data_IF_577422025397
#
_entry.id   IF_577422025397
#
_cell.length_a   1.000
_cell.length_b   1.000
_cell.length_c   1.000
_cell.angle_alpha   90.00
_cell.angle_beta   90.00
_cell.angle_gamma   90.00
#
_symmetry.space_group_name_H-M   'P 1'
#
loop_
_entity.id
_entity.type
_entity.pdbx_description
1 polymer ?
#
# COMPACT_ATOMS: atom_id res chain seq x y z
N UNK A 1 -11.50 28.05 4.10
CA UNK A 1 -9.44 27.66 2.97
C UNK A 1 -9.62 26.11 2.91
N UNK A 2 -10.07 25.47 1.30
CA UNK A 2 -9.78 24.40 1.20
C UNK A 2 -8.34 23.79 1.12
N UNK A 3 -8.01 22.76 1.80
CA UNK A 3 -6.57 21.88 2.44
C UNK A 3 -6.41 21.14 0.57
N UNK A 4 -5.31 21.60 0.15
CA UNK A 4 -4.93 20.66 -1.46
C UNK A 4 -5.22 19.15 -0.99
N UNK A 5 -5.46 18.63 -2.27
CA UNK A 5 -5.27 17.06 -2.34
C UNK A 5 -4.14 16.38 -1.83
N UNK A 6 -4.06 15.72 -1.18
CA UNK A 6 -2.86 14.99 -0.98
C UNK A 6 -1.99 14.42 -1.90
N UNK A 7 -0.65 14.32 -2.03
CA UNK A 7 0.11 13.82 -2.78
C UNK A 7 0.43 12.27 -3.25
N UNK A 8 -0.20 11.68 -4.27
CA UNK A 8 -0.44 9.97 -4.53
C UNK A 8 1.04 9.47 -4.80
N UNK A 9 2.50 10.93 -4.95
CA UNK A 9 3.86 10.05 -5.73
C UNK A 9 3.96 8.84 -4.59
N UNK A 10 4.48 8.21 -5.15
CA UNK A 10 5.53 6.98 -4.46
C UNK A 10 6.84 7.72 -4.44
N UNK A 11 6.97 7.20 -3.01
CA UNK A 11 8.56 7.76 -2.62
C UNK A 11 9.11 6.05 -2.54
N UNK A 12 10.62 6.04 -2.04
CA UNK A 12 11.50 5.23 -2.30
C UNK A 12 10.87 3.81 -1.51
N UNK A 13 10.99 3.12 -2.46
CA UNK A 13 10.28 1.58 -1.88
C UNK A 13 11.62 1.32 -0.43
N UNK A 14 10.74 1.22 0.62
CA UNK A 14 11.44 0.35 1.70
C UNK A 14 11.20 -1.01 2.18
N UNK A 15 10.04 -1.46 2.22
CA UNK A 15 8.91 -2.74 2.02
C UNK A 15 8.23 -3.13 0.65
N UNK A 16 8.17 -4.80 0.45
CA UNK A 16 7.85 -5.28 -0.49
C UNK A 16 7.11 -6.42 0.37
N UNK A 17 5.61 -6.88 0.01
CA UNK A 17 5.01 -8.04 0.28
C UNK A 17 4.83 -8.60 -1.17
N UNK A 18 5.10 -10.10 -1.11
CA UNK A 18 4.22 -10.31 -2.51
C UNK A 18 3.08 -11.37 -2.11
N UNK A 19 2.08 -11.50 -2.77
CA UNK A 19 0.92 -12.42 -2.12
C UNK A 19 0.45 -13.31 -3.90
N UNK A 20 0.15 -14.71 -3.84
CA UNK A 20 -0.41 -15.53 -4.43
C UNK A 20 -1.90 -15.36 -4.51
N UNK A 21 -2.67 -14.45 -5.33
CA UNK A 21 -4.34 -14.95 -5.36
C UNK A 21 -4.89 -16.47 -6.25
N UNK A 22 -5.14 -16.75 -6.09
CA UNK A 22 -5.37 -18.15 -6.31
C UNK A 22 -6.78 -18.10 -6.74
N UNK A 23 -7.38 -18.35 -8.02
CA UNK A 23 -8.40 -19.08 -8.32
C UNK A 23 -8.88 -20.74 -9.06
N UNK A 24 -10.04 -20.58 -9.27
CA UNK A 24 -9.77 -21.34 -10.38
C UNK A 24 -9.60 -22.07 -11.47
N UNK A 25 -8.87 -21.26 -11.73
CA UNK A 25 -8.57 -21.54 -13.13
C UNK A 25 -7.40 -21.20 -13.33
N UNK A 26 -6.43 -20.10 -12.74
CA UNK A 26 -5.24 -19.34 -12.61
C UNK A 26 -4.62 -19.01 -11.12
N UNK A 27 -3.23 -18.69 -11.22
CA UNK A 27 -2.54 -18.13 -10.16
C UNK A 27 -2.10 -17.06 -10.45
N UNK A 28 -2.28 -15.67 -9.77
CA UNK A 28 -1.61 -13.92 -10.12
C UNK A 28 -0.65 -13.63 -8.74
N UNK A 29 0.13 -13.06 -8.98
CA UNK A 29 0.91 -12.37 -8.62
C UNK A 29 0.42 -11.13 -8.51
N UNK A 30 0.19 -10.86 -6.68
CA UNK A 30 -0.10 -9.34 -6.24
C UNK A 30 1.04 -8.75 -5.38
N UNK A 31 1.53 -7.37 -5.92
CA UNK A 31 2.55 -6.82 -5.29
C UNK A 31 2.40 -6.21 -4.35
N UNK A 32 2.82 -5.51 -3.17
CA UNK A 32 2.09 -4.64 -2.08
C UNK A 32 3.94 -3.62 -1.80
N UNK A 33 3.93 -2.37 -2.10
CA UNK A 33 5.00 -2.07 -1.85
C UNK A 33 4.99 -0.63 -1.20
N UNK A 34 5.54 -0.27 0.17
CA UNK A 34 5.43 0.67 1.03
C UNK A 34 7.03 1.31 0.83
N UNK A 35 6.72 2.75 0.71
CA UNK A 35 7.64 3.69 0.29
C UNK A 35 8.06 4.59 2.15
N UNK A 36 9.29 5.24 1.87
CA UNK A 36 8.98 5.94 2.99
C UNK A 36 8.62 7.19 3.22
N UNK A 37 8.00 7.06 4.50
CA UNK A 37 7.44 8.38 5.06
C UNK A 37 7.48 9.72 4.93
N UNK A 38 6.40 10.40 4.53
CA UNK A 38 7.40 12.06 3.81
C UNK A 38 6.16 12.86 4.71
N UNK A 39 6.94 13.86 5.42
CA UNK A 39 5.88 14.60 6.15
C UNK A 39 5.33 16.06 4.69
N UNK A 40 4.22 15.74 4.33
CA UNK A 40 3.93 16.58 3.03
C UNK A 40 2.77 17.08 3.07
N UNK A 41 1.91 16.17 3.75
CA UNK A 41 0.03 16.26 4.51
C UNK A 41 0.16 17.78 4.87
N UNK A 42 -0.83 18.57 4.21
CA UNK A 42 -0.83 20.06 5.38
C UNK A 42 -2.36 19.77 5.78
N UNK A 43 -1.82 20.30 7.19
CA UNK A 43 -3.20 20.25 8.44
C UNK A 43 -3.54 21.53 8.84
N UNK A 44 -4.56 21.72 9.29
CA UNK A 44 -4.79 22.92 10.31
C UNK A 44 -3.86 23.08 11.22
N UNK A 45 -2.91 22.59 11.32
CA UNK A 45 -1.91 22.30 12.44
C UNK A 45 -0.06 22.66 12.33
N UNK A 46 -0.22 21.95 10.77
CA UNK A 46 0.66 21.76 10.20
C UNK A 46 0.91 21.10 9.32
N UNK A 47 2.13 20.30 9.23
CA UNK A 47 2.52 19.38 8.21
C UNK A 47 2.71 18.05 8.95
N UNK A 48 1.43 16.79 8.69
CA UNK A 48 0.94 15.14 8.56
C UNK A 48 2.37 14.74 7.86
N UNK A 49 2.44 13.46 8.39
CA UNK A 49 3.38 12.07 7.33
C UNK A 49 2.38 11.48 7.07
N UNK A 50 2.69 11.38 5.47
CA UNK A 50 1.76 10.15 4.89
C UNK A 50 2.77 9.12 4.55
N UNK A 51 2.39 7.85 4.38
CA UNK A 51 3.34 6.94 4.14
C UNK A 51 2.67 6.35 3.16
N UNK A 52 3.64 6.49 1.44
CA UNK A 52 3.03 5.98 0.60
C UNK A 52 3.27 4.26 0.27
N UNK A 53 1.90 4.21 -0.85
CA UNK A 53 1.94 2.16 -0.78
C UNK A 53 1.83 2.25 -2.34
N UNK A 54 2.12 1.52 -3.06
CA UNK A 54 1.88 1.15 -4.64
C UNK A 54 1.89 0.01 -4.59
N UNK A 55 0.31 -0.73 -5.17
CA UNK A 55 0.14 -2.20 -5.54
C UNK A 55 -0.18 -2.19 -6.65
N UNK A 56 0.71 -3.16 -7.08
CA UNK A 56 0.78 -3.34 -8.41
C UNK A 56 0.40 -5.13 -8.55
N UNK A 57 -0.76 -5.36 -9.78
CA UNK A 57 -1.22 -6.50 -10.03
C UNK A 57 -1.92 -6.30 -11.85
N UNK A 58 -1.28 -7.43 -12.42
CA UNK A 58 -1.38 -7.39 -13.92
C UNK A 58 -1.40 -6.19 -14.56
N UNK A 59 0.04 -5.82 -14.25
CA UNK A 59 1.29 -4.84 -15.21
C UNK A 59 0.17 -3.52 -14.65
N UNK A 60 -1.43 -3.41 -13.88
CA UNK A 60 -1.37 -2.08 -13.29
C UNK A 60 -0.93 -1.73 -11.92
N UNK A 61 -0.52 -0.37 -11.68
CA UNK A 61 -0.17 0.26 -10.78
C UNK A 61 -1.39 1.29 -10.04
N UNK A 62 -1.68 0.84 -8.94
CA UNK A 62 -2.26 1.44 -8.12
C UNK A 62 -1.31 2.52 -6.96
N UNK A 63 -1.89 3.80 -6.45
CA UNK A 63 -0.91 4.68 -5.64
C UNK A 63 -1.83 4.64 -4.23
N UNK A 64 -1.64 4.82 -3.25
CA UNK A 64 -2.28 5.12 -2.51
C UNK A 64 -1.69 5.59 -0.86
N UNK A 65 -2.10 5.84 -0.16
CA UNK A 65 -0.78 6.10 0.99
C UNK A 65 -2.01 6.16 2.37
N UNK A 66 -1.17 5.91 3.41
CA UNK A 66 -1.80 6.36 4.95
C UNK A 66 -1.57 7.31 5.63
N UNK A 67 -2.35 7.50 6.15
CA UNK A 67 -1.60 9.26 6.88
C UNK A 67 -1.52 8.77 8.44
N UNK A 68 -0.56 9.50 9.29
CA UNK A 68 -0.07 10.00 10.90
C UNK A 68 0.36 11.13 11.17
N UNK A 69 0.23 11.06 12.00
CA UNK A 69 0.62 11.96 13.05
C UNK A 69 2.25 12.32 13.19
N UNK A 70 2.82 10.81 13.12
CA UNK A 70 4.09 11.00 12.41
C UNK A 70 4.87 10.00 11.69
N UNK A 71 5.85 10.05 11.46
CA UNK A 71 6.44 9.02 11.08
C UNK A 71 5.90 7.16 10.94
N UNK A 72 6.21 6.93 12.49
CA UNK A 72 5.73 5.78 12.18
C UNK A 72 4.25 5.19 12.61
N UNK A 73 3.55 5.96 12.77
CA UNK A 73 1.85 5.85 12.81
C UNK A 73 1.64 5.62 11.41
N UNK A 74 1.82 6.53 10.62
CA UNK A 74 1.78 6.29 9.05
C UNK A 74 2.28 5.25 8.44
N UNK A 75 3.56 4.79 8.82
CA UNK A 75 4.17 3.66 8.68
C UNK A 75 3.22 2.11 9.28
N UNK A 76 3.40 2.04 10.33
CA UNK A 76 1.98 1.31 10.89
C UNK A 76 0.99 0.88 10.34
N UNK A 77 -0.23 2.38 10.08
CA UNK A 77 -1.19 2.34 9.70
C UNK A 77 -1.26 1.64 7.60
N UNK A 78 0.10 2.17 7.33
CA UNK A 78 0.54 1.46 5.94
C UNK A 78 0.12 0.08 6.03
N UNK A 79 1.62 -0.42 6.75
CA UNK A 79 1.20 -1.89 6.40
C UNK A 79 0.34 -3.32 7.55
N UNK A 80 -0.39 -2.36 7.97
CA UNK A 80 -1.54 -3.18 8.91
C UNK A 80 -2.62 -2.89 7.88
N UNK A 81 -3.56 -1.68 7.71
CA UNK A 81 -4.64 -1.59 7.40
C UNK A 81 -4.62 -1.23 5.76
N UNK A 82 -3.69 -0.55 5.09
CA UNK A 82 -4.14 -0.44 3.98
C UNK A 82 -3.06 -1.87 2.62
N UNK A 83 -2.37 -2.58 3.71
CA UNK A 83 -2.19 -3.47 2.72
C UNK A 83 -3.16 -4.54 2.88
N UNK A 84 -3.64 -4.85 4.07
CA UNK A 84 -4.73 -5.77 4.40
C UNK A 84 -5.92 -5.37 3.38
N UNK A 85 -6.39 -3.65 3.94
CA UNK A 85 -7.45 -3.26 2.80
C UNK A 85 -7.06 -4.04 1.11
N UNK A 86 -6.12 -3.67 0.85
CA UNK A 86 -6.16 -3.77 -0.94
C UNK A 86 -5.69 -5.52 -1.73
N UNK A 87 -5.52 -5.79 -0.82
CA UNK A 87 -5.14 -7.55 -0.79
C UNK A 87 -6.59 -8.40 -0.44
N UNK A 88 -7.48 -8.02 0.10
CA UNK A 88 -8.75 -8.09 0.93
C UNK A 88 -9.73 -7.72 -0.66
N UNK A 89 -9.64 -6.69 -0.80
CA UNK A 89 -10.34 -5.89 -2.40
C UNK A 89 -9.89 -6.22 -3.54
N UNK A 90 -8.70 -6.70 -4.18
CA UNK A 90 -8.79 -7.84 -4.97
C UNK A 90 -9.07 -8.71 -4.77
N UNK A 91 -8.66 -9.63 -3.89
CA UNK A 91 -9.01 -11.15 -3.89
C UNK A 91 -10.47 -11.16 -4.23
N UNK A 92 -11.27 -10.32 -3.16
CA UNK A 92 -12.52 -9.99 -3.29
C UNK A 92 -13.05 -10.06 -4.79
N UNK A 93 -12.64 -8.74 -5.20
CA UNK A 93 -12.67 -8.71 -6.71
C UNK A 93 -12.98 -10.10 -7.95
N UNK A 94 -11.97 -10.54 -7.75
CA UNK A 94 -11.71 -11.51 -8.82
C UNK A 94 -12.09 -13.00 -7.92
N UNK A 95 -12.59 -12.93 -7.27
CA UNK A 95 -13.21 -13.89 -6.13
C UNK A 95 -11.52 -15.22 -5.92
N UNK A 96 -10.43 -14.66 -5.67
CA UNK A 96 -9.29 -15.68 -5.52
C UNK A 96 -8.83 -15.81 -3.80
N UNK A 97 -8.37 -17.18 -3.52
CA UNK A 97 -8.00 -17.56 -1.97
C UNK A 97 -6.47 -16.91 -1.83
N UNK A 98 -6.15 -16.06 -0.80
CA UNK A 98 -4.63 -14.96 -0.60
C UNK A 98 -3.70 -16.10 -0.21
N UNK A 99 -2.69 -16.72 -0.43
CA UNK A 99 -1.68 -17.11 -0.31
C UNK A 99 -0.23 -16.04 0.19
N UNK A 100 0.54 -15.84 0.93
CA UNK A 100 1.69 -15.32 0.99
C UNK A 100 2.76 -15.94 0.12
N UNK A 101 3.64 -15.16 -0.20
CA UNK A 101 4.70 -15.44 -1.56
C UNK A 101 5.94 -15.28 -0.71
N UNK A 102 6.38 -16.50 -0.04
CA UNK A 102 7.44 -16.36 1.41
C UNK A 102 8.78 -16.96 0.12
N UNK A 103 9.24 -16.00 -0.75
CA UNK A 103 10.64 -16.20 -0.90
C UNK A 103 11.39 -15.53 -0.51
N UNK A 104 12.03 -16.06 0.58
CA UNK A 104 12.97 -15.27 1.47
C UNK A 104 14.17 -15.29 0.27
N UNK A 105 14.58 -14.77 -0.37
CA UNK A 105 16.13 -14.24 -1.28
C UNK A 105 16.62 -13.93 -0.13
N UNK A 106 17.83 -14.30 0.63
CA UNK A 106 18.76 -13.64 1.60
C UNK A 106 20.16 -13.11 0.64
#
# INVERSE_FOLDING_TARGET
MSLPPINLSFSEKIAERQYILKTRTQNWKLTVCVGLPVQDVETVVGLDWRCPIQVIFQNEKIHDYACGVDSFQALELAMSYCVTKWVSEIAQRFNAQIELFDEFEI
#
